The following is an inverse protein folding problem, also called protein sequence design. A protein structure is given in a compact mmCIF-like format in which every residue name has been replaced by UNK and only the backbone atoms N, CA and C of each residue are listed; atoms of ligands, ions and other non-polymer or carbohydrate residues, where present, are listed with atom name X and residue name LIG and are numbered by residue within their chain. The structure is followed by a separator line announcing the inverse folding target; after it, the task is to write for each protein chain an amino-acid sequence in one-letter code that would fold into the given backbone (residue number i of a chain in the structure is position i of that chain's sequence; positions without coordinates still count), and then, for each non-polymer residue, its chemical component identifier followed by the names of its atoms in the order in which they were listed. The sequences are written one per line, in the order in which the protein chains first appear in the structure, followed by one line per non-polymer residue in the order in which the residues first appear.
data_IF_026416974083
#
_entry.id   IF_026416974083
#
_cell.length_a   1.000
_cell.length_b   1.000
_cell.length_c   1.000
_cell.angle_alpha   90.00
_cell.angle_beta   90.00
_cell.angle_gamma   90.00
#
_symmetry.space_group_name_H-M   'P 1'
#
loop_
_entity.id
_entity.type
_entity.pdbx_description
1 polymer ?
#
# COMPACT_ATOMS: atom_id res chain seq x y z
N UNK A 1 35.61 43.12 12.60
CA UNK A 1 34.52 42.28 12.34
C UNK A 1 34.25 40.82 12.31
N UNK A 2 32.69 40.17 12.58
CA UNK A 2 32.77 38.73 12.42
C UNK A 2 32.17 38.40 11.21
N UNK A 3 32.93 37.66 10.41
CA UNK A 3 33.14 36.73 9.20
C UNK A 3 31.43 36.39 8.80
N UNK A 4 30.39 36.99 8.32
CA UNK A 4 28.98 35.70 8.18
C UNK A 4 29.10 35.17 7.13
N UNK A 5 29.02 33.47 7.57
CA UNK A 5 28.85 32.70 6.21
C UNK A 5 27.36 32.75 6.31
N UNK A 6 27.01 32.42 5.05
CA UNK A 6 25.61 32.79 4.42
C UNK A 6 25.10 31.46 3.45
N UNK A 7 24.68 30.46 3.71
CA UNK A 7 24.32 29.83 2.08
C UNK A 7 23.09 29.81 1.44
N UNK A 8 22.98 29.99 0.61
CA UNK A 8 21.73 30.64 0.11
C UNK A 8 21.08 30.14 -1.24
N UNK A 9 22.19 29.54 -1.77
CA UNK A 9 21.97 28.48 -3.16
C UNK A 9 21.66 26.95 -2.80
N UNK A 10 20.76 26.32 -3.97
CA UNK A 10 20.56 25.17 -4.33
C UNK A 10 21.97 24.17 -3.78
N UNK A 11 23.47 24.61 -4.86
CA UNK A 11 24.06 23.97 -4.58
C UNK A 11 24.99 23.86 -3.33
N UNK A 12 24.62 25.01 -2.27
CA UNK A 12 25.13 25.21 -1.45
C UNK A 12 25.10 24.31 -0.20
N UNK A 13 23.59 23.74 -0.23
CA UNK A 13 22.09 22.96 0.23
C UNK A 13 23.05 21.66 -0.23
N UNK A 14 23.15 21.11 -0.59
CA UNK A 14 23.70 19.68 -1.83
C UNK A 14 24.89 19.34 -1.24
N UNK A 15 25.52 20.05 -0.53
CA UNK A 15 27.27 19.66 0.30
C UNK A 15 26.51 18.77 1.55
N UNK A 16 25.35 19.23 2.16
CA UNK A 16 25.04 18.91 3.66
C UNK A 16 24.27 17.44 3.23
N UNK A 17 24.85 17.02 4.27
CA UNK A 17 23.52 15.41 4.59
C UNK A 17 22.09 16.28 5.20
N UNK A 18 21.00 15.95 3.96
CA UNK A 18 19.88 16.33 4.39
C UNK A 18 18.93 15.52 4.60
N UNK A 19 18.09 14.96 4.97
CA UNK A 19 16.90 14.33 4.48
C UNK A 19 16.14 13.92 3.31
N UNK A 20 16.80 13.85 2.27
CA UNK A 20 16.40 13.66 0.93
C UNK A 20 14.94 13.28 0.80
N UNK A 21 14.03 13.94 -0.21
CA UNK A 21 13.34 13.46 -0.37
C UNK A 21 11.66 13.92 1.00
N UNK A 22 12.56 14.77 2.00
CA UNK A 22 11.99 14.91 3.01
C UNK A 22 11.49 16.58 3.24
N UNK A 23 12.97 17.27 2.41
CA UNK A 23 13.03 18.68 1.90
C UNK A 23 13.29 19.14 0.51
N UNK A 24 12.46 20.28 0.09
CA UNK A 24 12.72 20.87 -1.20
C UNK A 24 13.73 21.34 -1.08
N UNK A 25 15.00 21.59 -2.14
CA UNK A 25 15.69 22.60 -2.23
C UNK A 25 15.43 23.11 -3.75
N UNK A 26 14.70 24.43 -3.37
CA UNK A 26 14.49 25.59 -4.30
C UNK A 26 15.65 25.79 -5.17
N UNK A 27 15.89 26.39 -6.69
CA UNK A 27 15.96 26.47 -7.52
C UNK A 27 16.69 28.32 -6.77
N UNK A 28 15.61 28.45 -6.10
CA UNK A 28 16.05 30.15 -5.81
C UNK A 28 17.03 29.78 -4.09
N UNK A 29 17.47 28.76 -3.94
CA UNK A 29 18.09 28.11 -2.74
C UNK A 29 17.54 28.29 -1.60
N UNK A 30 16.24 28.48 -1.34
CA UNK A 30 15.45 27.88 0.04
C UNK A 30 15.14 26.56 0.05
N UNK A 31 14.99 26.35 1.40
CA UNK A 31 15.31 24.94 1.98
C UNK A 31 13.51 24.66 2.78
N UNK A 32 12.76 24.13 1.96
CA UNK A 32 11.27 23.92 2.57
C UNK A 32 10.80 22.57 2.71
N UNK A 33 10.03 22.26 3.46
CA UNK A 33 9.35 21.07 3.91
C UNK A 33 8.61 20.10 2.54
N UNK A 34 8.72 19.30 2.06
CA UNK A 34 7.88 18.64 1.15
C UNK A 34 6.83 17.90 1.74
N UNK A 35 5.67 18.47 1.20
CA UNK A 35 3.93 17.97 1.78
C UNK A 35 4.03 16.77 1.77
N UNK A 36 3.65 16.33 3.39
CA UNK A 36 3.27 14.98 2.86
C UNK A 36 1.22 14.99 3.38
N UNK A 37 0.67 14.16 2.25
CA UNK A 37 -0.47 14.92 2.10
C UNK A 37 -1.51 13.50 2.28
N UNK A 38 -2.87 13.88 3.13
CA UNK A 38 -3.74 13.03 3.31
C UNK A 38 -4.97 13.07 1.49
N UNK A 39 -5.70 12.15 2.05
CA UNK A 39 -6.46 12.11 0.74
C UNK A 39 -5.96 12.40 -0.96
N UNK A 40 -5.60 12.06 -0.58
CA UNK A 40 -4.34 12.08 -2.31
C UNK A 40 -5.20 11.30 -3.26
N UNK A 41 -5.41 11.73 -4.55
CA UNK A 41 -5.36 11.03 -5.83
C UNK A 41 -4.20 10.43 -6.18
N UNK A 42 -4.22 9.14 -5.91
CA UNK A 42 -3.33 8.22 -6.35
C UNK A 42 -2.45 8.01 -7.59
N UNK A 43 -3.19 8.46 -8.92
CA UNK A 43 -3.26 8.32 -10.48
C UNK A 43 -2.42 9.67 -10.58
N UNK A 44 -2.89 10.99 -10.47
CA UNK A 44 -1.92 12.15 -10.67
C UNK A 44 -0.37 11.73 -9.74
N UNK A 45 0.07 11.14 -9.48
CA UNK A 45 1.44 10.91 -9.52
C UNK A 45 2.11 9.48 -9.46
N UNK A 46 1.16 8.76 -10.42
CA UNK A 46 1.72 7.05 -10.65
C UNK A 46 3.15 7.64 -11.11
N UNK A 47 3.44 8.40 -12.26
CA UNK A 47 4.28 8.72 -13.26
C UNK A 47 5.92 9.08 -12.56
N UNK A 48 6.00 9.63 -10.94
CA UNK A 48 6.61 9.31 -10.04
C UNK A 48 7.33 8.42 -9.36
N UNK A 49 6.31 7.43 -9.49
CA UNK A 49 6.47 6.43 -8.99
C UNK A 49 7.23 5.38 -10.38
N UNK A 50 7.54 5.96 -11.55
CA UNK A 50 7.68 4.95 -13.03
C UNK A 50 6.28 4.31 -13.35
N UNK A 51 5.16 4.39 -13.14
CA UNK A 51 4.41 3.45 -13.73
C UNK A 51 2.85 4.81 -14.39
N UNK A 52 1.90 4.63 -14.77
CA UNK A 52 0.83 5.03 -15.65
C UNK A 52 0.34 3.95 -16.69
N UNK A 53 0.11 4.31 -17.49
CA UNK A 53 -0.75 3.33 -18.41
C UNK A 53 0.28 1.93 -18.69
N UNK A 54 -0.15 1.17 -18.00
CA UNK A 54 0.52 -0.42 -17.76
C UNK A 54 0.24 -0.99 -19.36
N UNK A 55 -0.64 -1.47 -19.86
CA UNK A 55 -0.90 -2.00 -21.37
C UNK A 55 -2.44 -1.73 -21.51
N UNK A 56 -2.49 -2.27 -22.94
CA UNK A 56 -3.72 -1.18 -23.19
C UNK A 56 -3.65 -2.36 -24.82
N UNK A 57 -5.51 -2.99 -24.84
CA UNK A 57 -5.66 -4.02 -25.77
C UNK A 57 -6.06 -3.04 -27.29
N UNK A 58 -6.32 -1.85 -27.40
CA UNK A 58 -6.38 -1.21 -28.45
C UNK A 58 -6.69 0.81 -28.31
N UNK A 59 -6.25 1.44 -29.52
CA UNK A 59 -6.22 2.78 -29.41
C UNK A 59 -5.41 3.29 -28.31
N UNK A 60 -3.89 2.47 -28.16
CA UNK A 60 -3.08 3.07 -27.22
C UNK A 60 -2.83 4.53 -26.85
N UNK A 61 -2.58 5.20 -28.27
CA UNK A 61 -2.07 6.79 -28.50
C UNK A 61 -3.23 7.57 -27.35
N UNK A 62 -4.53 6.90 -27.23
CA UNK A 62 -5.22 7.78 -26.07
C UNK A 62 -5.49 7.35 -24.95
N UNK A 63 -4.65 6.23 -24.56
CA UNK A 63 -4.88 5.70 -23.23
C UNK A 63 -4.36 6.39 -22.42
N UNK A 64 -3.33 7.48 -22.49
CA UNK A 64 -2.91 8.55 -21.46
C UNK A 64 -4.10 9.21 -20.90
N UNK A 65 -5.38 9.79 -21.72
CA UNK A 65 -6.33 10.42 -21.29
C UNK A 65 -7.10 10.30 -20.06
N UNK A 66 -6.76 8.58 -19.24
CA UNK A 66 -7.71 8.49 -18.41
C UNK A 66 -6.92 8.93 -17.23
N UNK A 67 -5.82 9.38 -17.50
CA UNK A 67 -5.08 10.01 -16.51
C UNK A 67 -4.42 11.64 -15.93
N UNK A 68 -4.90 12.13 -17.03
CA UNK A 68 -4.09 13.52 -18.13
C UNK A 68 -5.00 14.80 -17.30
N UNK A 69 -5.87 14.72 -16.22
CA UNK A 69 -6.27 15.29 -15.72
C UNK A 69 -7.53 16.23 -16.81
N UNK A 70 -7.62 15.63 -17.74
CA UNK A 70 -8.51 16.58 -18.83
C UNK A 70 -9.90 16.03 -18.87
N UNK A 71 -10.89 16.62 -18.21
CA UNK A 71 -12.05 16.01 -18.69
C UNK A 71 -12.59 15.63 -20.23
N UNK A 72 -12.57 16.78 -20.83
CA UNK A 72 -12.61 16.93 -22.21
C UNK A 72 -11.70 15.99 -23.05
N UNK A 73 -10.53 15.29 -22.58
CA UNK A 73 -9.94 14.38 -23.41
C UNK A 73 -10.58 12.39 -22.79
N UNK A 74 -10.41 11.65 -23.80
CA UNK A 74 -11.04 10.27 -23.51
C UNK A 74 -10.27 9.10 -23.90
N UNK A 75 -10.09 7.89 -23.73
CA UNK A 75 -9.63 6.86 -24.01
C UNK A 75 -11.30 6.03 -24.62
N UNK A 76 -11.34 5.43 -25.90
CA UNK A 76 -12.45 4.53 -26.27
C UNK A 76 -11.43 3.21 -26.82
N UNK A 77 -11.66 1.93 -26.77
CA UNK A 77 -11.12 1.33 -27.76
C UNK A 77 -11.37 1.38 -29.15
N UNK A 78 -11.20 0.89 -29.93
CA UNK A 78 -11.24 0.16 -31.87
C UNK A 78 -12.48 -0.28 -31.70
N UNK A 79 -13.52 -0.17 -32.12
CA UNK A 79 -14.63 -1.32 -32.58
C UNK A 79 -13.63 -2.15 -33.58
N UNK A 80 -13.00 -1.57 -34.59
CA UNK A 80 -12.21 -2.59 -35.96
C UNK A 80 -11.30 -3.53 -35.28
N UNK A 81 -11.01 -3.89 -33.97
CA UNK A 81 -9.75 -4.77 -33.57
C UNK A 81 -10.34 -5.93 -32.35
N UNK A 82 -12.12 -5.78 -32.03
CA UNK A 82 -12.72 -6.30 -31.58
C UNK A 82 -13.16 -6.19 -29.98
N UNK A 83 -14.41 -6.77 -29.62
CA UNK A 83 -14.53 -6.87 -28.42
C UNK A 83 -13.38 -7.51 -26.92
N UNK A 84 -12.60 -8.53 -27.41
CA UNK A 84 -11.61 -9.17 -27.00
C UNK A 84 -10.57 -7.93 -26.50
N UNK A 85 -10.14 -6.69 -27.34
CA UNK A 85 -9.04 -6.15 -27.29
C UNK A 85 -9.76 -4.62 -26.59
N UNK A 86 -11.05 -4.39 -26.27
CA UNK A 86 -11.64 -3.26 -25.59
C UNK A 86 -11.21 -3.39 -24.39
N UNK A 87 -10.00 -3.31 -23.86
CA UNK A 87 -9.49 -3.24 -22.10
C UNK A 87 -8.51 -2.31 -21.92
N UNK A 88 -7.91 -1.64 -20.92
CA UNK A 88 -7.48 -0.64 -20.59
C UNK A 88 -6.86 -1.56 -19.10
N UNK A 89 -5.47 -1.17 -18.86
CA UNK A 89 -4.75 -1.06 -17.32
C UNK A 89 -4.19 0.10 -16.94
N UNK A 90 -3.91 0.16 -15.82
CA UNK A 90 -3.28 1.29 -15.18
C UNK A 90 -2.75 1.04 -13.88
N UNK A 91 -1.40 1.29 -13.85
CA UNK A 91 -0.44 1.02 -12.65
C UNK A 91 -0.47 2.10 -11.71
N UNK A 92 -0.24 2.11 -10.56
CA UNK A 92 -0.24 3.25 -9.75
C UNK A 92 1.40 3.89 -9.36
N UNK A 93 2.16 2.54 -9.57
CA UNK A 93 3.27 2.53 -9.60
C UNK A 93 3.77 1.88 -7.81
N UNK A 94 3.21 1.69 -6.93
CA UNK A 94 3.11 1.42 -5.33
C UNK A 94 1.93 1.02 -5.16
N UNK A 95 1.68 0.12 -4.23
CA UNK A 95 0.52 0.08 -3.32
C UNK A 95 0.05 0.99 -2.72
N UNK A 96 -0.90 1.26 -2.46
CA UNK A 96 -2.04 2.30 -1.85
C UNK A 96 -3.09 1.77 -1.32
N UNK A 97 -3.22 2.44 -0.04
CA UNK A 97 -4.68 2.20 0.76
C UNK A 97 -5.90 2.88 -0.07
N UNK A 98 -6.36 3.05 -1.23
CA UNK A 98 -7.44 3.32 -1.57
C UNK A 98 -8.56 3.20 -1.25
N UNK A 99 -9.60 4.33 -0.50
CA UNK A 99 -10.54 4.40 -0.24
C UNK A 99 -12.15 4.92 -1.15
N UNK A 100 -11.47 5.39 -2.47
CA UNK A 100 -12.49 5.08 -3.63
C UNK A 100 -11.89 5.42 -5.05
N UNK A 101 -12.34 4.72 -6.01
CA UNK A 101 -12.14 4.96 -7.04
C UNK A 101 -13.38 5.47 -7.92
N UNK A 102 -12.89 6.27 -8.76
CA UNK A 102 -14.13 7.40 -9.54
C UNK A 102 -13.67 6.92 -11.25
N UNK A 103 -14.45 6.37 -11.95
CA UNK A 103 -14.19 6.16 -13.29
C UNK A 103 -15.50 7.44 -14.12
N UNK A 104 -14.78 8.85 -14.38
CA UNK A 104 -15.38 9.42 -15.31
C UNK A 104 -15.26 8.85 -16.86
N UNK A 105 -17.12 9.09 -17.60
CA UNK A 105 -17.14 8.26 -18.94
C UNK A 105 -16.88 10.02 -19.91
N UNK A 106 -16.93 10.05 -20.74
CA UNK A 106 -16.79 10.93 -22.19
C UNK A 106 -18.44 11.29 -21.51
N UNK A 107 -18.98 13.09 -21.51
CA UNK A 107 -19.95 13.30 -20.99
C UNK A 107 -20.64 14.08 -22.61
N UNK A 108 -19.76 13.62 -23.58
CA UNK A 108 -20.41 13.78 -25.38
C UNK A 108 -21.21 12.45 -25.82
N UNK A 109 -21.06 11.90 -25.14
CA UNK A 109 -21.67 10.63 -25.52
C UNK A 109 -22.55 9.59 -24.52
N UNK A 110 -23.60 8.66 -24.25
CA UNK A 110 -23.27 7.70 -23.57
C UNK A 110 -22.68 7.17 -22.69
N UNK A 111 -22.61 6.64 -21.78
CA UNK A 111 -21.15 5.84 -21.04
C UNK A 111 -21.32 4.56 -21.43
N UNK A 112 -19.98 3.92 -21.41
CA UNK A 112 -20.06 2.34 -21.16
C UNK A 112 -21.04 2.06 -20.39
N UNK A 113 -21.54 1.09 -20.52
CA UNK A 113 -22.89 0.25 -19.87
C UNK A 113 -22.64 -1.23 -19.05
N UNK A 114 -21.47 -1.82 -20.02
CA UNK A 114 -21.41 -3.35 -19.63
C UNK A 114 -19.82 -3.52 -19.43
N UNK A 115 -18.88 -3.67 -18.38
CA UNK A 115 -17.96 -4.17 -18.33
C UNK A 115 -17.40 -4.44 -17.02
N UNK A 116 -16.28 -5.03 -16.45
CA UNK A 116 -15.77 -5.53 -15.28
C UNK A 116 -14.53 -4.41 -14.90
N UNK A 117 -14.55 -4.18 -13.68
CA UNK A 117 -13.32 -3.55 -12.98
C UNK A 117 -12.63 -4.64 -12.08
N UNK A 118 -11.66 -4.98 -12.93
CA UNK A 118 -10.16 -5.86 -11.83
C UNK A 118 -9.70 -4.91 -11.06
N UNK A 119 -9.25 -5.28 -9.84
CA UNK A 119 -8.35 -4.91 -9.40
C UNK A 119 -6.95 -5.60 -8.81
N UNK A 120 -5.18 -5.24 -8.90
CA UNK A 120 -4.47 -5.89 -7.98
C UNK A 120 -3.91 -5.15 -7.19
N UNK A 121 -3.32 -5.90 -6.31
CA UNK A 121 -2.44 -5.13 -5.50
C UNK A 121 -0.92 -5.56 -5.76
N UNK A 122 -1.05 -6.05 -6.95
CA UNK A 122 0.44 -6.04 -7.46
C UNK A 122 0.46 -7.76 -7.32
N UNK A 123 -0.58 -8.58 -6.50
CA UNK A 123 -0.09 -10.25 -6.06
C UNK A 123 0.55 -10.91 -7.71
N UNK A 124 1.53 -12.03 -6.53
CA UNK A 124 2.21 -12.65 -8.53
C UNK A 124 0.82 -13.69 -8.87
N UNK A 125 0.80 -14.18 -9.69
CA UNK A 125 -0.03 -14.95 -10.35
C UNK A 125 0.43 -16.44 -10.45
N UNK A 126 0.08 -17.33 -10.29
CA UNK A 126 0.51 -19.00 -10.12
C UNK A 126 -0.21 -19.76 -10.92
N UNK A 127 0.28 -20.47 -11.66
CA UNK A 127 -0.33 -21.70 -12.63
C UNK A 127 -1.11 -22.64 -11.58
N UNK A 128 -1.32 -23.70 -11.90
CA UNK A 128 -2.14 -24.47 -10.64
C UNK A 128 -1.59 -25.98 -10.34
N UNK A 129 0.26 -25.83 -10.83
CA UNK A 129 1.01 -26.51 -10.71
C UNK A 129 1.89 -25.52 -9.37
N UNK A 130 1.17 -24.39 -9.11
CA UNK A 130 2.22 -23.41 -8.16
C UNK A 130 2.89 -23.05 -8.60
N UNK A 131 3.70 -22.50 -9.76
CA UNK A 131 4.35 -21.99 -10.38
C UNK A 131 4.00 -20.74 -10.97
N UNK A 132 5.08 -19.71 -10.14
CA UNK A 132 4.64 -17.96 -10.79
C UNK A 132 4.74 -17.72 -11.96
N UNK A 133 4.14 -17.11 -12.71
CA UNK A 133 3.95 -16.12 -14.13
C UNK A 133 4.81 -15.30 -13.71
N UNK A 134 6.34 -14.66 -14.26
CA UNK A 134 6.62 -13.65 -14.25
C UNK A 134 5.76 -12.80 -14.99
N UNK A 135 6.02 -11.22 -14.69
CA UNK A 135 4.85 -10.22 -15.18
C UNK A 135 3.21 -10.12 -15.49
N UNK A 136 2.73 -11.70 -15.11
CA UNK A 136 1.59 -11.51 -14.91
C UNK A 136 0.90 -11.49 -13.63
N UNK A 137 -0.10 -10.50 -13.97
CA UNK A 137 -0.70 -9.96 -12.35
C UNK A 137 -1.92 -11.16 -11.41
N UNK A 138 -2.29 -11.52 -10.72
CA UNK A 138 -3.37 -11.77 -10.26
C UNK A 138 -4.14 -10.70 -9.68
N UNK A 139 -5.35 -10.76 -10.13
CA UNK A 139 -6.77 -10.14 -10.13
C UNK A 139 -7.31 -10.49 -9.17
N UNK A 140 -7.50 -10.73 -7.76
CA UNK A 140 -8.23 -10.71 -6.43
C UNK A 140 -9.43 -10.48 -6.40
N UNK A 141 -9.45 -9.35 -6.73
CA UNK A 141 -10.82 -8.36 -6.88
C UNK A 141 -11.48 -7.98 -8.33
N UNK A 142 -12.63 -8.14 -8.08
CA UNK A 142 -13.32 -8.04 -9.59
C UNK A 142 -14.83 -7.26 -8.96
N UNK A 143 -15.57 -6.36 -9.91
CA UNK A 143 -16.19 -6.12 -9.92
C UNK A 143 -17.43 -5.66 -11.36
N UNK A 144 -18.16 -6.64 -11.65
CA UNK A 144 -19.40 -6.25 -12.76
C UNK A 144 -19.65 -5.33 -12.56
N UNK A 145 -19.97 -4.17 -13.97
CA UNK A 145 -21.23 -3.50 -14.30
C UNK A 145 -21.88 -3.55 -15.42
N UNK A 146 -22.82 -3.10 -15.26
CA UNK A 146 -24.46 -3.54 -16.13
C UNK A 146 -25.32 -2.31 -16.15
N UNK A 147 -25.36 -1.88 -17.34
CA UNK A 147 -26.76 -1.23 -17.49
C UNK A 147 -26.39 0.36 -16.80
N UNK A 148 -25.00 0.47 -16.58
CA UNK A 148 -24.59 1.72 -16.63
C UNK A 148 -24.98 3.00 -17.17
N UNK A 149 -26.19 4.22 -16.69
CA UNK A 149 -26.38 5.49 -17.04
C UNK A 149 -25.18 6.28 -16.67
N UNK A 150 -24.29 6.56 -15.81
CA UNK A 150 -23.83 7.48 -14.87
C UNK A 150 -22.18 7.90 -15.90
N UNK A 151 -22.49 8.85 -15.74
CA UNK A 151 -20.50 9.56 -16.56
C UNK A 151 -19.59 9.60 -15.36
N UNK A 152 -20.72 9.58 -13.79
CA UNK A 152 -19.23 9.54 -12.95
C UNK A 152 -19.59 8.17 -12.07
N UNK A 153 -19.09 7.04 -12.07
CA UNK A 153 -18.86 6.14 -11.70
C UNK A 153 -18.19 6.03 -10.55
N UNK A 154 -18.86 5.88 -8.79
CA UNK A 154 -17.52 5.45 -7.91
C UNK A 154 -17.75 3.91 -7.02
N UNK A 155 -16.64 3.54 -6.75
CA UNK A 155 -16.67 2.41 -6.69
C UNK A 155 -15.93 2.85 -4.80
N UNK A 156 -16.19 1.67 -4.08
CA UNK A 156 -15.70 1.59 -2.99
C UNK A 156 -14.75 0.36 -3.01
N UNK A 157 -13.51 0.53 -2.58
CA UNK A 157 -12.62 -0.77 -2.66
C UNK A 157 -12.99 -1.26 -1.56
N UNK A 158 -13.09 -0.44 -0.43
CA UNK A 158 -13.04 -1.43 0.94
C UNK A 158 -14.23 -1.58 1.73
N UNK A 159 -15.30 -1.81 1.01
CA UNK A 159 -16.83 -1.96 1.51
C UNK A 159 -16.80 -3.03 1.20
N UNK A 160 -17.82 -4.13 2.22
CA UNK A 160 -18.35 -5.34 1.78
C UNK A 160 -19.21 -5.75 1.06
N UNK A 161 -19.40 -5.92 -0.07
CA UNK A 161 -20.68 -6.57 -1.19
C UNK A 161 -20.82 -7.58 -0.22
N UNK A 162 -21.95 -7.72 0.58
CA UNK A 162 -22.43 -9.30 0.61
C UNK A 162 -23.60 -9.57 -0.29
N UNK A 163 -23.02 -10.92 -1.05
CA UNK A 163 -23.86 -11.20 -1.92
C UNK A 163 -25.02 -11.99 -1.65
N UNK A 164 -26.11 -11.52 -1.06
CA UNK A 164 -27.17 -11.42 -0.70
C UNK A 164 -28.48 -10.77 -1.66
N UNK A 165 -28.51 -11.51 -2.55
CA UNK A 165 -30.03 -10.98 -3.83
C UNK A 165 -30.84 -10.72 -3.49
N UNK A 166 -31.22 -8.90 -3.63
CA UNK A 166 -32.64 -8.67 -3.82
C UNK A 166 -33.66 -8.65 -2.74
N UNK A 167 -33.37 -7.74 -1.83
CA UNK A 167 -34.60 -6.70 -1.59
C UNK A 167 -34.80 -5.76 -0.74
N UNK A 168 -34.82 -4.27 -1.47
CA UNK A 168 -35.68 -3.41 -0.85
C UNK A 168 -34.63 -2.44 -0.16
N UNK A 169 -33.94 -1.43 -0.99
CA UNK A 169 -33.88 -0.09 -0.62
C UNK A 169 -33.56 0.56 -1.58
N UNK A 170 -34.13 2.45 -1.60
CA UNK A 170 -34.31 3.05 -2.65
C UNK A 170 -33.71 4.11 -2.72
N UNK A 171 -32.99 4.40 -4.73
CA UNK A 171 -32.11 5.38 -4.80
C UNK A 171 -30.80 5.67 -4.75
N UNK A 172 -29.32 4.69 -4.81
CA UNK A 172 -28.17 4.71 -4.60
C UNK A 172 -27.82 3.85 -6.07
N UNK A 173 -27.21 4.50 -6.32
CA UNK A 173 -26.28 5.02 -7.19
C UNK A 173 -25.63 3.17 -7.83
N UNK A 174 -25.85 2.90 -9.31
CA UNK A 174 -25.83 1.63 -10.16
C UNK A 174 -24.23 1.35 -9.86
N UNK A 175 -23.83 1.03 -8.70
CA UNK A 175 -22.58 0.12 -8.60
C UNK A 175 -22.75 -0.09 -7.39
N UNK A 176 -22.64 -1.72 -6.95
CA UNK A 176 -22.65 -1.93 -5.75
C UNK A 176 -20.98 -2.34 -5.66
N UNK A 177 -20.30 -2.57 -4.20
CA UNK A 177 -19.21 -2.57 -3.84
C UNK A 177 -18.46 -4.13 -4.37
N UNK A 178 -17.13 -4.09 -3.95
CA UNK A 178 -16.47 -5.31 -4.48
C UNK A 178 -16.43 -6.29 -3.36
N UNK A 179 -16.13 -7.83 -3.10
CA UNK A 179 -16.25 -8.81 -2.41
C UNK A 179 -14.76 -8.38 -1.29
N UNK A 180 -14.96 -8.54 0.00
CA UNK A 180 -13.62 -8.65 0.77
C UNK A 180 -12.77 -8.05 0.69
N UNK A 181 -12.71 -6.61 0.89
CA UNK A 181 -10.97 -6.21 0.65
C UNK A 181 -10.27 -5.25 1.67
N UNK A 182 -9.29 -5.07 1.47
CA UNK A 182 -8.42 -4.01 2.38
C UNK A 182 -8.52 -2.87 1.93
N UNK A 183 -8.94 -2.33 0.85
CA UNK A 183 -8.40 -1.59 -0.36
C UNK A 183 -6.93 -1.15 -0.92
N UNK A 184 -6.41 -2.47 -0.51
CA UNK A 184 -5.31 -2.60 -1.17
C UNK A 184 -5.07 -2.46 -2.54
N UNK A 185 -4.64 -1.53 -3.19
CA UNK A 185 -4.93 -1.32 -4.76
C UNK A 185 -3.35 -1.18 -5.06
N UNK A 186 -2.64 -2.00 -6.37
CA UNK A 186 -1.68 -1.08 -7.53
C UNK A 186 -1.96 -1.00 -8.95
N UNK A 187 -2.69 -2.08 -9.38
CA UNK A 187 -3.32 -2.17 -10.47
C UNK A 187 -4.67 -2.55 -11.11
N UNK A 188 -5.51 -1.24 -11.62
CA UNK A 188 -6.50 -1.32 -12.29
C UNK A 188 -6.81 -1.64 -13.52
N UNK A 189 -7.65 -2.62 -13.73
CA UNK A 189 -8.28 -2.79 -15.31
C UNK A 189 -9.39 -2.76 -15.53
N UNK A 190 -9.84 -2.37 -16.56
CA UNK A 190 -11.43 -2.10 -17.07
C UNK A 190 -11.18 -2.80 -18.01
N UNK A 191 -12.38 -3.98 -18.17
CA UNK A 191 -12.26 -4.57 -19.54
C UNK A 191 -14.06 -4.50 -19.84
N UNK A 192 -14.11 -3.91 -21.43
CA UNK A 192 -15.46 -3.86 -22.12
C UNK A 192 -16.36 -4.68 -22.15
N UNK A 193 -17.27 -5.38 -22.04
CA UNK A 193 -18.46 -6.24 -22.57
C UNK A 193 -18.98 -5.86 -23.66
N UNK A 194 -19.66 -4.69 -24.03
CA UNK A 194 -19.94 -3.87 -25.19
C UNK A 194 -19.60 -2.49 -25.67
N UNK A 195 -19.41 -2.19 -26.60
CA UNK A 195 -19.68 -1.72 -27.57
C UNK A 195 -20.40 -0.21 -27.06
N UNK A 196 -19.95 1.39 -27.33
CA UNK A 196 -21.01 2.16 -27.26
C UNK A 196 -20.62 2.93 -28.02
N UNK A 197 -21.39 3.33 -29.11
CA UNK A 197 -20.60 4.71 -30.36
C UNK A 197 -20.56 6.02 -29.11
N UNK A 198 -19.38 6.77 -29.42
CA UNK A 198 -18.64 7.67 -29.43
C UNK A 198 -18.53 7.27 -27.61
N UNK A 199 -18.41 6.76 -26.86
CA UNK A 199 -18.21 6.36 -25.92
C UNK A 199 -17.12 6.43 -25.08
N UNK A 200 -16.40 7.01 -24.02
CA UNK A 200 -15.10 6.93 -23.96
C UNK A 200 -14.79 6.99 -22.06
N UNK A 201 -13.72 6.43 -21.50
CA UNK A 201 -13.09 6.54 -20.30
C UNK A 201 -12.18 7.94 -20.11
N UNK A 202 -12.68 9.27 -19.63
CA UNK A 202 -12.09 10.84 -19.56
C UNK A 202 -11.15 10.51 -18.45
N UNK A 203 -11.43 10.26 -17.69
CA UNK A 203 -10.38 9.83 -16.32
C UNK A 203 -10.77 8.77 -15.50
N UNK A 204 -9.73 8.36 -14.65
CA UNK A 204 -9.71 7.53 -13.70
C UNK A 204 -8.79 8.20 -12.41
N UNK A 205 -9.65 8.42 -11.60
CA UNK A 205 -9.18 8.74 -10.20
C UNK A 205 -8.98 8.00 -8.80
N UNK A 206 -8.03 7.52 -8.03
CA UNK A 206 -7.97 6.77 -6.72
C UNK A 206 -7.70 7.63 -5.75
N UNK A 207 -8.83 8.06 -4.83
CA UNK A 207 -8.48 8.73 -3.54
C UNK A 207 -7.84 7.55 -2.72
N UNK A 208 -6.79 7.70 -1.87
CA UNK A 208 -6.07 6.71 -1.44
C UNK A 208 -5.56 7.67 -0.27
N UNK A 209 -6.02 7.30 1.24
CA UNK A 209 -6.21 7.59 2.29
C UNK A 209 -4.44 8.88 2.69
N UNK A 210 -3.48 8.64 2.38
CA UNK A 210 -2.54 9.55 1.76
C UNK A 210 -1.12 9.12 1.18
N UNK A 211 0.06 10.12 1.32
CA UNK A 211 1.36 9.68 1.01
C UNK A 211 2.05 8.84 1.87
N UNK A 212 2.03 7.68 1.60
CA UNK A 212 2.87 6.56 2.50
C UNK A 212 4.46 7.31 2.78
N UNK A 213 4.39 7.57 4.37
CA UNK A 213 5.62 8.00 4.88
C UNK A 213 6.65 6.48 5.05
N UNK A 214 6.24 5.76 5.56
CA UNK A 214 7.31 4.68 4.87
C UNK A 214 8.03 4.49 3.91
N UNK A 215 7.69 4.78 2.33
CA UNK A 215 8.03 4.24 1.22
C UNK A 215 9.29 5.24 0.68
N UNK A 216 10.49 4.63 0.41
CA UNK A 216 11.58 4.64 0.57
C UNK A 216 12.47 5.49 1.76
N UNK A 217 12.12 5.12 2.59
CA UNK A 217 12.56 5.62 3.81
C UNK A 217 13.95 5.55 4.17
N UNK A 218 14.55 4.31 3.52
CA UNK A 218 15.96 4.44 3.84
C UNK A 218 16.91 6.04 3.25
N UNK A 219 16.33 5.46 1.42
CA UNK A 219 16.82 6.83 0.54
C UNK A 219 16.96 8.02 0.88
N UNK A 220 15.43 8.44 2.26
CA UNK A 220 15.33 9.77 2.77
C UNK A 220 16.06 9.84 4.09
N UNK A 221 17.04 9.01 4.07
CA UNK A 221 18.04 9.21 5.04
C UNK A 221 17.51 8.58 6.74
N UNK A 222 16.34 7.50 6.75
CA UNK A 222 15.97 7.17 7.70
C UNK A 222 16.45 5.85 7.74
N UNK A 223 15.99 5.50 9.33
CA UNK A 223 16.75 3.61 9.05
C UNK A 223 15.61 2.20 9.44
N UNK A 224 15.90 1.56 9.15
CA UNK A 224 15.06 0.29 10.17
C UNK A 224 16.16 -0.49 10.70
N UNK A 225 15.40 -0.73 12.26
CA UNK A 225 16.56 -1.54 13.39
C UNK A 225 15.90 -2.60 13.31
N UNK A 226 16.56 -4.02 13.39
CA UNK A 226 16.04 -5.17 14.14
C UNK A 226 16.23 -5.75 15.33
N UNK A 227 16.02 -5.47 16.40
CA UNK A 227 16.12 -5.93 17.33
C UNK A 227 15.68 -7.24 17.82
N UNK A 228 16.48 -8.56 18.62
CA UNK A 228 15.57 -9.58 19.21
C UNK A 228 16.34 -9.98 20.25
N UNK A 229 15.92 -10.73 21.17
CA UNK A 229 16.25 -10.58 22.67
C UNK A 229 17.56 -12.13 22.60
N UNK A 230 17.65 -12.21 21.50
CA UNK A 230 18.75 -13.47 21.05
C UNK A 230 19.41 -13.13 20.29
N UNK A 231 21.35 -13.31 20.38
CA UNK A 231 22.30 -13.22 19.10
C UNK A 231 22.10 -13.95 17.77
N UNK A 232 20.54 -13.10 16.98
CA UNK A 232 20.62 -13.65 15.43
C UNK A 232 20.85 -11.86 15.19
N UNK A 233 21.37 -12.54 13.91
CA UNK A 233 21.18 -10.82 12.90
C UNK A 233 20.24 -10.95 11.91
N UNK A 234 19.63 -10.33 11.89
CA UNK A 234 18.29 -9.75 10.78
C UNK A 234 18.12 -9.10 10.04
N UNK A 235 18.38 -9.27 9.05
CA UNK A 235 18.35 -8.64 7.64
C UNK A 235 16.70 -8.55 6.32
N UNK A 236 16.67 -7.81 5.92
CA UNK A 236 15.63 -7.85 4.85
C UNK A 236 15.08 -6.65 5.16
N UNK A 237 15.05 -5.87 6.36
CA UNK A 237 13.55 -4.73 6.91
C UNK A 237 13.73 -3.59 5.42
N UNK A 238 14.23 -3.56 4.57
CA UNK A 238 13.67 -2.68 3.12
C UNK A 238 12.85 -3.35 2.64
N UNK A 239 12.54 -4.52 3.32
CA UNK A 239 11.08 -5.08 2.25
C UNK A 239 10.29 -4.61 2.75
N UNK A 240 9.69 -4.41 3.80
CA UNK A 240 8.97 -3.66 4.38
C UNK A 240 7.75 -2.48 3.79
N UNK A 241 8.90 -1.90 3.29
CA UNK A 241 9.10 -0.05 3.05
C UNK A 241 9.30 0.02 1.26
N UNK A 242 9.29 -1.28 0.56
CA UNK A 242 9.54 -0.94 -0.68
C UNK A 242 8.18 -0.48 -1.30
N UNK A 243 6.87 -0.82 -0.93
CA UNK A 243 6.01 -0.50 -2.05
C UNK A 243 5.45 -1.64 -2.71
N UNK A 244 6.11 -2.99 -2.75
CA UNK A 244 5.94 -4.02 -3.27
C UNK A 244 4.89 -4.93 -2.12
N UNK A 245 3.98 -5.38 -2.41
CA UNK A 245 3.38 -6.32 -1.90
C UNK A 245 3.97 -7.73 -1.53
N UNK A 246 4.82 -8.18 -2.74
CA UNK A 246 5.13 -9.54 -3.08
C UNK A 246 6.26 -9.57 -2.54
N UNK A 247 7.60 -8.83 -2.17
CA UNK A 247 8.16 -8.46 -1.34
C UNK A 247 8.01 -8.39 -0.01
N UNK A 248 8.42 -9.01 0.90
CA UNK A 248 8.10 -9.40 2.31
C UNK A 248 9.30 -9.35 3.36
N UNK A 249 9.60 -8.84 4.40
CA UNK A 249 10.22 -9.04 5.57
C UNK A 249 9.29 -10.24 6.47
N UNK A 250 9.83 -11.35 6.66
CA UNK A 250 9.64 -12.06 8.22
C UNK A 250 10.63 -12.59 8.80
N UNK A 251 10.58 -12.81 10.20
CA UNK A 251 11.84 -13.19 11.20
C UNK A 251 12.11 -14.89 10.70
N UNK A 252 13.20 -15.18 10.44
CA UNK A 252 13.62 -16.28 10.13
C UNK A 252 14.35 -16.59 11.39
N UNK A 253 13.36 -18.06 12.11
CA UNK A 253 13.72 -18.28 13.36
C UNK A 253 14.59 -19.94 12.96
N UNK A 254 16.01 -19.25 13.03
CA UNK A 254 16.69 -20.56 12.93
C UNK A 254 17.27 -21.02 14.50
N UNK A 255 17.61 -22.55 15.17
CA UNK A 255 18.26 -22.68 16.01
C UNK A 255 17.56 -22.39 18.04
N UNK A 256 16.22 -22.33 18.05
CA UNK A 256 16.02 -22.03 19.32
C UNK A 256 15.94 -23.46 19.93
N UNK A 257 16.98 -23.35 21.25
CA UNK A 257 16.93 -24.13 22.39
C UNK A 257 16.08 -23.67 23.07
N UNK A 258 15.34 -24.22 23.86
CA UNK A 258 13.66 -24.26 24.93
C UNK A 258 14.91 -23.18 26.09
N UNK A 259 14.24 -22.11 25.59
CA UNK A 259 14.60 -20.95 26.61
C UNK A 259 13.84 -20.93 27.95
N UNK A 260 12.29 -21.40 28.07
CA UNK A 260 11.52 -21.32 29.48
C UNK A 260 10.89 -19.90 29.61
N UNK A 261 10.91 -18.78 28.70
CA UNK A 261 10.81 -17.47 28.87
C UNK A 261 10.43 -16.84 27.53
N UNK A 262 9.58 -15.94 27.02
CA UNK A 262 9.13 -15.33 26.02
C UNK A 262 10.43 -14.43 25.39
N UNK A 263 10.60 -14.79 24.14
CA UNK A 263 11.57 -14.07 22.86
C UNK A 263 11.03 -12.81 22.57
N UNK A 264 11.12 -11.66 22.74
CA UNK A 264 11.16 -9.99 22.54
C UNK A 264 11.87 -9.92 21.34
N UNK A 265 11.30 -9.53 20.31
CA UNK A 265 11.67 -8.60 19.27
C UNK A 265 11.14 -7.10 19.03
N UNK A 266 11.79 -6.13 18.88
CA UNK A 266 11.43 -5.02 18.25
C UNK A 266 11.97 -4.52 16.59
N UNK A 267 11.21 -4.11 16.02
CA UNK A 267 11.40 -3.53 14.72
C UNK A 267 11.30 -1.98 15.36
N UNK A 268 12.22 -0.82 14.84
CA UNK A 268 12.37 0.19 14.63
C UNK A 268 12.74 1.14 13.66
N UNK A 269 11.78 1.60 13.85
CA UNK A 269 11.70 2.90 12.12
C UNK A 269 12.25 4.21 12.77
N UNK A 270 13.52 4.52 12.34
CA UNK A 270 14.15 6.08 12.13
C UNK A 270 13.03 6.86 11.01
N UNK A 271 11.94 7.76 10.97
CA UNK A 271 11.88 8.41 9.73
C UNK A 271 12.31 8.89 8.58
N UNK A 272 13.92 9.58 9.64
CA UNK A 272 14.45 10.34 9.29
C UNK A 272 14.59 12.18 9.41
N UNK A 273 12.67 12.21 9.63
CA UNK A 273 12.39 13.42 9.86
C UNK A 273 11.24 13.45 10.83
N UNK A 274 10.73 14.34 11.68
CA UNK A 274 9.58 14.55 11.81
C UNK A 274 8.51 14.48 11.11
N UNK A 275 7.33 13.97 11.56
CA UNK A 275 5.95 13.95 10.73
C UNK A 275 4.85 14.37 11.40
N UNK A 276 3.51 14.47 11.01
CA UNK A 276 2.26 14.30 11.80
C UNK A 276 1.71 13.12 11.26
N UNK A 277 1.63 12.09 12.27
CA UNK A 277 1.28 10.40 12.10
C UNK A 277 -0.14 10.38 12.58
N UNK A 278 -1.01 9.87 12.19
CA UNK A 278 -2.37 9.70 12.95
C UNK A 278 -2.91 8.03 12.60
N UNK A 279 -1.94 7.28 11.83
CA UNK A 279 -2.26 6.18 11.04
C UNK A 279 -0.81 5.37 10.53
N UNK A 280 -1.24 3.87 11.02
CA UNK A 280 -0.22 3.16 10.72
C UNK A 280 -1.29 1.52 10.13
N UNK A 281 -0.08 1.30 9.28
CA UNK A 281 -1.17 0.08 8.71
C UNK A 281 0.15 -0.99 8.41
N UNK A 282 -0.34 -2.30 9.02
CA UNK A 282 0.90 -3.43 8.91
C UNK A 282 0.01 -4.12 7.80
N UNK A 283 0.72 -4.60 6.55
CA UNK A 283 0.11 -5.51 5.73
C UNK A 283 0.82 -7.27 6.23
N UNK A 284 0.26 -7.88 6.23
CA UNK A 284 0.82 -9.29 6.36
C UNK A 284 0.24 -10.51 5.31
N UNK A 285 -0.01 -9.56 4.52
CA UNK A 285 -0.65 -11.03 3.34
C UNK A 285 0.51 -11.03 2.33
N UNK A 286 1.15 -12.32 2.42
CA UNK A 286 1.90 -13.26 1.90
C UNK A 286 1.52 -13.07 0.01
N UNK A 287 1.34 -12.01 -0.53
CA UNK A 287 1.08 -12.08 -2.30
C UNK A 287 1.72 -12.55 -2.86
N UNK A 288 3.63 -12.86 -2.29
CA UNK A 288 4.20 -13.57 -3.20
C UNK A 288 4.42 -15.28 -3.08
N UNK A 289 3.68 -15.68 -2.61
CA UNK A 289 2.86 -17.35 -2.22
C UNK A 289 1.78 -17.51 -2.82
N UNK A 290 1.75 -18.98 -3.35
CA UNK A 290 0.75 -19.37 -3.75
C UNK A 290 -0.61 -19.35 -2.66
N UNK A 291 -1.58 -19.35 -3.07
CA UNK A 291 -2.20 -19.16 -1.63
C UNK A 291 -2.79 -20.66 -0.80
N UNK A 292 -2.73 -21.84 -1.72
CA UNK A 292 -2.21 -23.26 -0.96
C UNK A 292 -0.85 -23.09 0.16
N UNK A 293 -0.43 -22.35 0.46
CA UNK A 293 0.69 -22.35 1.48
C UNK A 293 0.67 -21.07 2.11
N UNK A 294 -0.53 -20.05 2.02
CA UNK A 294 -0.35 -18.91 2.93
C UNK A 294 -0.66 -19.02 4.03
N UNK A 295 -1.33 -20.11 4.61
CA UNK A 295 -1.56 -20.39 6.00
C UNK A 295 -0.56 -20.73 6.71
N UNK A 296 0.34 -21.17 6.06
CA UNK A 296 2.00 -21.29 6.65
C UNK A 296 2.75 -20.11 7.05
N UNK A 297 2.41 -18.90 6.85
CA UNK A 297 2.94 -17.71 7.15
C UNK A 297 2.26 -16.92 7.88
N UNK A 298 2.84 -16.65 9.10
CA UNK A 298 2.21 -16.35 10.41
C UNK A 298 2.16 -14.47 10.39
N UNK A 299 1.51 -14.01 10.80
CA UNK A 299 1.94 -12.88 11.32
C UNK A 299 2.41 -12.76 12.99
N UNK A 300 1.21 -12.25 13.72
CA UNK A 300 1.93 -12.08 15.17
C UNK A 300 0.81 -12.74 15.86
N UNK A 301 1.67 -13.18 17.26
CA UNK A 301 0.70 -13.34 18.19
C UNK A 301 -0.22 -12.44 19.13
N UNK A 302 0.49 -11.40 19.20
CA UNK A 302 0.11 -10.19 19.71
C UNK A 302 1.35 -8.89 19.26
N UNK A 303 0.70 -7.75 19.39
CA UNK A 303 2.04 -6.78 19.99
C UNK A 303 1.61 -5.12 20.06
N UNK A 304 2.37 -4.25 20.30
CA UNK A 304 1.99 -3.59 20.55
C UNK A 304 3.12 -2.24 19.76
N UNK A 305 2.12 -1.17 19.49
CA UNK A 305 2.87 -0.06 18.42
C UNK A 305 3.20 1.25 18.99
N UNK A 306 4.29 1.80 19.43
CA UNK A 306 4.65 2.96 20.17
C UNK A 306 5.38 3.60 18.96
N UNK A 307 5.48 5.14 19.39
CA UNK A 307 5.25 6.16 18.63
C UNK A 307 6.51 6.64 19.94
N UNK A 308 7.27 7.32 19.20
CA UNK A 308 8.32 8.88 19.86
C UNK A 308 8.96 10.46 18.80
N UNK A 309 8.67 10.92 19.28
CA UNK A 309 9.03 12.46 18.74
C UNK A 309 10.49 12.38 19.00
N UNK A 310 11.28 11.67 19.31
CA UNK A 310 12.74 12.19 19.63
C UNK A 310 12.80 12.42 21.05
N UNK A 311 12.09 12.86 21.89
CA UNK A 311 12.67 12.87 23.18
C UNK A 311 13.01 11.68 23.97
N UNK A 312 14.05 12.02 24.43
CA UNK A 312 15.08 11.54 25.61
C UNK A 312 14.38 11.20 27.27
N UNK A 313 14.50 9.98 27.44
CA UNK A 313 14.27 10.03 29.18
C UNK A 313 15.24 9.93 29.92
N UNK A 314 15.41 10.16 31.02
CA UNK A 314 16.68 10.66 31.91
C UNK A 314 17.58 9.39 32.15
N UNK A 315 17.37 8.31 31.43
CA UNK A 315 18.36 6.93 31.62
C UNK A 315 19.11 7.16 29.70
N UNK A 316 19.13 8.03 28.98
CA UNK A 316 19.25 8.30 27.98
C UNK A 316 18.60 7.77 26.95
N UNK A 317 17.23 6.87 26.61
CA UNK A 317 16.62 6.16 25.74
C UNK A 317 15.20 7.49 25.23
N UNK A 318 15.03 6.66 24.31
CA UNK A 318 13.69 7.55 23.14
C UNK A 318 12.65 6.98 24.11
N UNK A 319 12.15 8.46 24.70
CA UNK A 319 10.40 8.20 25.33
C UNK A 319 9.76 7.75 24.37
N UNK A 320 8.95 6.89 24.56
CA UNK A 320 8.05 5.92 23.88
C UNK A 320 6.35 6.15 24.17
N UNK A 321 5.69 6.44 23.51
CA UNK A 321 3.83 6.25 23.88
C UNK A 321 3.12 5.29 22.99
N UNK A 322 2.27 5.09 23.78
CA UNK A 322 1.60 3.94 22.92
C UNK A 322 0.49 4.46 21.87
N UNK A 323 0.47 3.98 20.77
CA UNK A 323 -0.31 4.04 19.51
C UNK A 323 -1.10 2.84 19.36
N UNK A 324 -1.27 2.07 19.57
CA UNK A 324 -2.09 0.95 19.51
C UNK A 324 -1.51 -0.10 20.33
N UNK A 325 -2.40 -1.24 20.38
CA UNK A 325 -1.99 -2.74 21.07
C UNK A 325 -3.03 -3.78 20.53
N UNK A 326 -2.45 -4.72 20.12
CA UNK A 326 -2.85 -6.00 19.40
C UNK A 326 -2.99 -7.36 20.33
N UNK A 327 -4.05 -7.80 21.57
CA UNK A 327 -3.84 -8.45 22.19
C UNK A 327 -3.52 -10.21 21.31
N UNK A 328 -3.01 -10.82 22.36
CA UNK A 328 -3.05 -12.50 21.32
C UNK A 328 -4.31 -12.98 21.04
N UNK A 329 -4.52 -13.30 20.20
CA UNK A 329 -5.51 -14.35 19.24
C UNK A 329 -4.89 -15.02 18.04
N UNK A 330 -5.04 -16.24 18.49
CA UNK A 330 -4.94 -17.17 16.96
C UNK A 330 -5.87 -16.00 15.92
N UNK A 331 -6.29 -15.99 15.37
CA UNK A 331 -6.71 -15.04 14.07
C UNK A 331 -5.49 -14.17 13.84
N UNK A 332 -5.16 -13.63 15.02
CA UNK A 332 -3.70 -12.74 14.13
C UNK A 332 -3.12 -13.26 13.38
N UNK A 333 -2.28 -14.54 13.67
CA UNK A 333 -1.46 -15.55 13.02
C UNK A 333 -1.86 -15.86 11.87
N UNK A 334 -3.25 -16.32 11.11
CA UNK A 334 -3.56 -16.36 9.69
C UNK A 334 -5.05 -16.03 8.93
N UNK A 335 -5.24 -15.41 9.73
CA UNK A 335 -7.29 -15.00 9.58
C UNK A 335 -6.76 -13.48 9.30
N UNK A 336 -6.44 -12.76 10.01
CA UNK A 336 -6.10 -10.98 10.07
C UNK A 336 -4.89 -10.63 9.57
N UNK A 337 -5.27 -10.86 8.02
CA UNK A 337 -4.08 -10.61 6.96
C UNK A 337 -3.51 -9.25 7.56
N UNK A 338 -4.54 -7.82 7.94
CA UNK A 338 -3.64 -6.52 7.48
C UNK A 338 -4.78 -6.08 9.11
N UNK A 339 -3.63 -4.92 9.57
CA UNK A 339 -3.60 -4.95 10.85
C UNK A 339 -3.83 -2.71 10.61
N UNK A 340 -4.86 -2.29 11.02
CA UNK A 340 -5.38 -0.91 10.28
C UNK A 340 -5.57 -0.37 12.21
N UNK A 341 -4.13 0.83 12.30
CA UNK A 341 -4.56 1.52 13.42
C UNK A 341 -4.62 2.92 13.06
N UNK A 342 -5.38 3.60 13.72
CA UNK A 342 -5.96 4.89 14.01
C UNK A 342 -5.84 5.59 15.21
N UNK A 343 -5.22 6.58 15.39
CA UNK A 343 -4.79 7.06 16.50
C UNK A 343 -5.15 8.76 16.03
N UNK A 344 -5.02 9.63 17.44
CA UNK A 344 -4.78 11.38 17.77
C UNK A 344 -3.79 11.55 16.48
N UNK A 345 -4.07 12.67 16.35
CA UNK A 345 -2.71 13.27 15.38
C UNK A 345 -1.20 13.61 16.52
N UNK A 346 -0.27 12.81 16.01
CA UNK A 346 0.70 12.91 16.57
C UNK A 346 2.03 13.19 16.06
N UNK A 347 3.12 14.19 16.33
CA UNK A 347 4.32 14.33 16.19
C UNK A 347 5.46 13.15 16.22
N UNK A 348 5.70 12.09 15.08
CA UNK A 348 6.61 11.24 15.35
C UNK A 348 7.37 11.61 14.69
N UNK A 349 8.85 10.77 14.92
CA UNK A 349 10.17 10.42 14.46
C UNK A 349 10.55 8.91 14.45
N UNK A 350 10.14 8.55 15.50
CA UNK A 350 10.84 7.02 15.44
C UNK A 350 9.23 6.04 15.89
N UNK A 351 9.19 4.98 15.25
CA UNK A 351 7.86 4.18 15.16
C UNK A 351 8.99 2.87 15.88
N UNK A 352 7.90 2.18 17.12
CA UNK A 352 8.79 0.60 17.55
C UNK A 352 7.22 -0.23 17.82
N UNK A 353 7.42 -1.35 16.84
CA UNK A 353 6.77 -2.59 16.66
C UNK A 353 7.33 -3.41 17.94
N UNK A 354 6.86 -3.63 19.05
CA UNK A 354 6.77 -4.48 20.43
C UNK A 354 6.35 -6.09 20.08
N UNK A 355 7.07 -7.25 20.02
CA UNK A 355 6.38 -8.68 19.99
C UNK A 355 7.20 -9.74 20.54
N UNK A 356 6.19 -10.79 20.70
CA UNK A 356 6.89 -11.75 21.10
C UNK A 356 6.88 -12.86 19.81
N UNK A 357 8.08 -13.64 19.77
CA UNK A 357 8.25 -14.20 18.57
C UNK A 357 7.96 -16.27 19.56
N UNK A 358 6.95 -16.17 21.01
CA UNK A 358 6.89 -17.78 21.87
C UNK A 358 5.59 -17.24 22.03
N UNK A 359 5.32 -17.88 22.38
CA UNK A 359 4.01 -17.93 23.57
C UNK A 359 4.27 -18.19 24.89
N UNK A 360 4.34 -17.94 25.82
CA UNK A 360 4.62 -18.58 27.49
C UNK A 360 5.47 -19.69 27.34
N UNK A 361 6.76 -19.37 26.17
CA UNK A 361 8.12 -19.58 26.60
C UNK A 361 7.94 -21.23 25.44
N UNK A 362 6.71 -21.30 25.35
CA UNK A 362 6.12 -22.99 24.80
C UNK A 362 5.72 -22.88 23.11
N UNK A 363 4.88 -22.33 22.33
CA UNK A 363 4.58 -22.12 21.42
C UNK A 363 5.21 -21.26 20.45
N UNK A 364 6.12 -21.89 19.46
CA UNK A 364 7.28 -21.45 18.52
C UNK A 364 6.76 -20.75 17.05
N UNK A 365 7.16 -19.86 16.93
CA UNK A 365 7.84 -19.24 15.11
C UNK A 365 9.09 -20.27 14.84
N UNK A 366 9.27 -20.84 13.90
CA UNK A 366 10.42 -21.74 13.14
C UNK A 366 10.67 -22.77 13.02
N UNK A 367 11.80 -23.42 12.70
CA UNK A 367 11.83 -25.06 12.60
C UNK A 367 11.10 -26.00 12.72
N UNK A 368 10.82 -26.08 14.55
CA UNK A 368 9.90 -26.72 15.31
C UNK A 368 8.97 -25.88 15.44
N UNK A 369 8.06 -24.96 15.13
CA UNK A 369 7.08 -24.55 15.09
C UNK A 369 6.17 -24.75 13.60
N UNK A 370 4.93 -24.01 13.75
CA UNK A 370 3.57 -24.68 12.92
C UNK A 370 4.25 -23.97 11.52
N UNK A 371 4.80 -22.61 11.55
CA UNK A 371 4.73 -21.58 11.13
C UNK A 371 6.17 -21.79 9.62
N UNK A 372 5.65 -21.14 8.70
CA UNK A 372 7.27 -21.61 7.79
C UNK A 372 8.14 -20.03 7.76
N UNK A 373 7.57 -19.25 8.08
CA UNK A 373 7.82 -17.70 8.62
C UNK A 373 6.97 -17.30 9.57
N UNK A 374 7.16 -16.08 10.33
CA UNK A 374 6.55 -15.98 11.09
C UNK A 374 7.16 -14.08 11.04
N UNK A 375 5.90 -13.29 12.13
CA UNK A 375 6.07 -11.87 11.95
C UNK A 375 6.08 -11.21 10.58
N UNK A 376 5.13 -11.93 9.68
CA UNK A 376 5.22 -11.42 8.18
C UNK A 376 4.55 -10.16 8.12
N UNK A 377 5.58 -9.31 7.66
CA UNK A 377 5.05 -7.91 7.22
C UNK A 377 5.57 -7.57 5.57
N UNK A 378 5.07 -7.83 4.34
CA UNK A 378 4.54 -7.25 3.49
C UNK A 378 5.11 -5.75 3.04
N UNK A 379 4.06 -5.27 3.26
CA UNK A 379 4.13 -3.63 4.08
C UNK A 379 3.44 -3.08 5.13
N UNK A 380 4.57 -1.90 5.50
CA UNK A 380 4.42 -1.31 6.97
C UNK A 380 4.14 0.23 6.39
N UNK A 381 2.95 1.08 5.70
CA UNK A 381 2.33 2.08 5.56
C UNK A 381 2.44 2.98 7.03
N UNK A 382 2.43 4.50 6.56
CA UNK A 382 2.49 5.25 7.50
C UNK A 382 1.98 6.75 6.63
N UNK A 383 0.77 6.85 7.69
CA UNK A 383 0.18 8.26 6.98
C UNK A 383 -0.21 9.16 7.88
#
# INVERSE_FOLDING_TARGET
MAERLSYNTRSAWQEWKHPVGAVDLTLTGRVQPLPVRKNINAVSNAESFGSGIRNVGSNSPAAVNIMDGDPSTSWSPDPAEGIDNAWIELDLGRLVTASEIVITFDEAAAPFQFFNVLLSGGDQFFTNALVPVNGTLAYNLSRKVGFNTAHRLVLNPRLHSLGLGAAGAAAESSGGNFKETSGLIRVIRIELEEFVEGAGIAEISVSAIGDNISMGLIERGGSIELITDLQQVLSGAENMVDGNIVTNWAMQTYHQTQTGFDIFNRIIFDLGAHYWVDQVRIIGEPAGAPSGIRNSYANFFWYQLLGSDGSIAPDGTLRFDELAFVDDSPLNETVIRNFDHEFDLQKIRYIKQFFPSTRNGGDRAGTHGTYRSFALISEFQIY
#
